data_IF_133495606968
#
_entry.id   IF_133495606968
#
_cell.length_a   1.000
_cell.length_b   1.000
_cell.length_c   1.000
_cell.angle_alpha   90.00
_cell.angle_beta   90.00
_cell.angle_gamma   90.00
#
_symmetry.space_group_name_H-M   'P 1'
#
loop_
_entity.id
_entity.type
_entity.pdbx_description
1 polymer ?
#
# COMPACT_ATOMS: atom_id res chain seq x y z
N UNK A 1 56.62 23.96 -25.30
CA UNK A 1 56.30 25.30 -25.73
C UNK A 1 54.75 25.33 -26.67
N UNK A 2 54.12 26.05 -25.80
CA UNK A 2 52.71 26.54 -25.68
C UNK A 2 51.80 26.77 -27.26
N UNK A 3 50.90 26.38 -27.45
CA UNK A 3 50.17 27.10 -27.82
C UNK A 3 48.53 27.00 -27.73
N UNK A 4 47.80 27.02 -26.87
CA UNK A 4 46.08 26.55 -26.45
C UNK A 4 45.50 27.69 -27.43
N UNK A 5 44.04 26.46 -28.29
CA UNK A 5 43.28 27.79 -28.67
C UNK A 5 41.46 26.65 -28.08
N UNK A 6 41.19 27.01 -27.10
CA UNK A 6 39.75 27.28 -26.67
C UNK A 6 38.73 27.75 -28.11
N UNK A 7 37.86 26.61 -28.31
CA UNK A 7 36.64 27.82 -28.93
C UNK A 7 35.05 27.41 -28.14
N UNK A 8 34.73 28.08 -27.10
CA UNK A 8 33.27 27.84 -26.74
C UNK A 8 32.19 27.44 -28.06
N UNK A 9 31.90 26.71 -27.81
CA UNK A 9 30.52 26.65 -28.83
C UNK A 9 28.89 25.97 -27.28
N UNK A 10 27.79 26.91 -27.12
CA UNK A 10 26.99 26.45 -26.40
C UNK A 10 26.20 25.88 -27.84
N UNK A 11 25.13 24.76 -27.56
CA UNK A 11 23.85 24.76 -28.27
C UNK A 11 23.14 24.31 -27.38
N UNK A 12 21.81 25.35 -27.22
CA UNK A 12 20.73 25.34 -26.74
C UNK A 12 19.79 24.61 -27.59
N UNK A 13 18.87 23.74 -26.78
CA UNK A 13 17.44 23.19 -27.40
C UNK A 13 17.49 22.66 -28.64
N UNK A 14 16.48 20.96 -27.51
CA UNK A 14 15.64 20.49 -28.62
C UNK A 14 14.38 19.91 -27.62
N UNK A 15 13.93 20.46 -27.24
CA UNK A 15 12.63 19.72 -26.25
C UNK A 15 11.61 18.54 -27.56
N UNK A 16 10.99 18.49 -26.35
CA UNK A 16 10.20 17.10 -27.03
C UNK A 16 10.29 15.49 -26.97
N UNK A 17 10.30 14.98 -26.25
CA UNK A 17 10.23 13.07 -26.05
C UNK A 17 8.78 13.26 -25.59
N UNK A 18 7.46 13.56 -26.24
CA UNK A 18 6.19 13.13 -25.96
C UNK A 18 5.94 11.82 -25.69
N UNK A 19 6.34 11.15 -25.16
CA UNK A 19 6.38 9.52 -24.55
C UNK A 19 4.84 9.33 -24.63
N UNK A 20 3.85 9.36 -25.21
CA UNK A 20 2.87 8.66 -25.37
C UNK A 20 2.38 7.64 -24.04
N UNK A 21 1.23 8.41 -23.22
CA UNK A 21 0.40 7.83 -22.51
C UNK A 21 -0.07 5.94 -22.85
N UNK A 22 0.84 5.51 -22.35
CA UNK A 22 0.57 3.99 -22.41
C UNK A 22 0.28 3.75 -20.98
N UNK A 23 -1.40 3.14 -20.80
CA UNK A 23 -1.65 3.43 -18.97
C UNK A 23 -0.89 1.99 -18.92
N UNK A 24 0.17 2.25 -17.70
CA UNK A 24 0.65 1.52 -17.34
C UNK A 24 -0.24 0.89 -15.95
N UNK A 25 -1.25 -0.24 -16.57
CA UNK A 25 -2.07 -0.98 -15.33
C UNK A 25 -1.81 -0.35 -14.05
N UNK A 26 -2.11 -0.06 -13.08
CA UNK A 26 -1.42 0.55 -11.72
C UNK A 26 -0.96 -1.01 -11.30
N UNK A 27 0.36 -1.66 -10.72
CA UNK A 27 0.75 -2.64 -10.20
C UNK A 27 0.02 -2.61 -9.19
N UNK A 28 -0.33 -3.42 -9.24
CA UNK A 28 -1.35 -3.97 -7.34
C UNK A 28 -0.29 -4.47 -6.50
N UNK A 29 -0.07 -3.40 -5.61
CA UNK A 29 0.94 -4.21 -4.48
C UNK A 29 -0.02 -4.99 -4.01
N UNK A 30 0.52 -6.02 -3.79
CA UNK A 30 -0.19 -7.33 -3.15
C UNK A 30 0.52 -7.48 -2.00
N UNK A 31 -0.57 -7.89 -0.78
CA UNK A 31 -0.34 -8.27 0.37
C UNK A 31 0.77 -9.18 0.83
N UNK A 32 1.46 -9.03 1.76
CA UNK A 32 2.88 -9.78 1.52
C UNK A 32 2.56 -10.82 2.56
N UNK A 33 2.91 -12.29 2.17
CA UNK A 33 2.49 -13.32 3.16
C UNK A 33 3.35 -13.38 3.78
N UNK A 34 2.70 -13.80 5.21
CA UNK A 34 3.47 -13.61 6.49
C UNK A 34 3.07 -13.38 8.29
N UNK A 35 3.32 -13.71 9.31
CA UNK A 35 2.85 -13.18 10.17
C UNK A 35 2.04 -12.33 10.59
N UNK A 36 1.47 -11.70 11.35
CA UNK A 36 1.12 -10.20 11.87
C UNK A 36 0.02 -9.92 13.06
N UNK A 37 0.52 -8.77 13.67
CA UNK A 37 0.01 -8.70 15.17
C UNK A 37 -1.09 -7.63 14.08
N UNK A 38 -2.16 -7.65 14.36
CA UNK A 38 -3.71 -6.81 14.18
C UNK A 38 -3.83 -6.38 15.28
N UNK A 39 -3.94 -4.67 14.83
CA UNK A 39 -4.85 -4.14 15.82
C UNK A 39 -5.87 -3.18 15.08
N UNK A 40 -7.33 -3.49 16.29
CA UNK A 40 -7.99 -2.69 15.88
C UNK A 40 -8.70 -1.17 16.74
N UNK A 41 -8.90 -0.19 16.00
CA UNK A 41 -8.87 0.91 16.79
C UNK A 41 -10.12 1.31 16.23
N UNK A 42 -10.82 2.19 17.29
CA UNK A 42 -11.84 2.95 17.15
C UNK A 42 -11.60 4.44 16.69
N UNK A 43 -12.40 4.91 15.90
CA UNK A 43 -12.16 6.45 15.28
C UNK A 43 -11.57 7.29 16.47
N UNK A 44 -11.93 7.20 17.81
CA UNK A 44 -11.63 8.03 18.47
C UNK A 44 -10.10 7.94 19.35
N UNK A 45 -9.46 6.27 18.83
CA UNK A 45 -8.29 6.31 19.06
C UNK A 45 -7.85 4.69 20.46
N UNK A 46 -9.53 4.54 20.53
CA UNK A 46 -9.43 3.47 21.64
C UNK A 46 -9.04 2.07 21.02
N UNK A 47 -8.35 1.10 21.29
CA UNK A 47 -8.32 -0.25 20.68
C UNK A 47 -9.20 -1.13 21.71
N UNK A 48 -9.52 -2.15 20.84
CA UNK A 48 -10.78 -2.70 20.80
C UNK A 48 -10.49 -3.73 20.62
N UNK A 49 -9.35 -4.47 20.10
CA UNK A 49 -8.68 -5.50 19.35
C UNK A 49 -7.35 -6.20 19.03
N UNK A 50 -6.75 -6.50 19.79
CA UNK A 50 -5.40 -7.16 19.41
C UNK A 50 -5.36 -8.68 18.95
N UNK A 51 -4.84 -9.30 18.26
CA UNK A 51 -4.57 -10.73 17.94
C UNK A 51 -3.50 -11.13 16.90
N UNK A 52 -3.26 -11.88 17.03
CA UNK A 52 -2.33 -12.79 15.41
C UNK A 52 -3.11 -12.94 14.34
N UNK A 53 -2.85 -12.66 13.27
CA UNK A 53 -3.14 -13.06 11.88
C UNK A 53 -2.26 -13.30 10.96
N UNK A 54 -2.20 -13.69 10.34
CA UNK A 54 -1.73 -14.17 8.91
C UNK A 54 -1.77 -14.01 7.99
N UNK A 55 -1.42 -13.70 6.53
CA UNK A 55 -1.17 -13.84 5.02
C UNK A 55 -1.27 -14.73 4.45
N UNK A 56 -2.35 -15.77 4.15
CA UNK A 56 -1.83 -16.93 3.24
C UNK A 56 -2.15 -17.44 2.07
N UNK A 57 -1.63 -16.84 0.80
CA UNK A 57 -1.71 -16.97 -0.11
C UNK A 57 -2.26 -15.36 -0.56
N UNK A 58 -3.86 -15.15 -0.99
CA UNK A 58 -4.47 -13.94 -1.11
C UNK A 58 -5.34 -13.84 -0.14
N UNK A 59 -5.00 -14.72 0.92
CA UNK A 59 -6.73 -14.79 2.04
C UNK A 59 -6.03 -13.63 3.30
N UNK A 60 -6.55 -13.35 3.72
CA UNK A 60 -6.12 -12.62 4.85
C UNK A 60 -6.50 -13.67 6.10
N UNK A 61 -6.01 -14.53 7.31
CA UNK A 61 -6.55 -15.09 8.05
C UNK A 61 -6.28 -14.71 9.81
N UNK A 62 -7.47 -14.25 10.01
CA UNK A 62 -7.48 -13.83 11.68
C UNK A 62 -8.27 -14.37 12.35
N UNK A 63 -9.83 -14.19 12.45
CA UNK A 63 -11.13 -14.85 12.99
C UNK A 63 -11.51 -15.98 11.80
N UNK A 64 -10.91 -15.62 10.45
CA UNK A 64 -11.61 -16.68 9.33
C UNK A 64 -10.79 -15.76 8.49
N UNK A 65 -11.10 -16.56 7.26
CA UNK A 65 -10.06 -16.91 5.44
C UNK A 65 -11.13 -15.30 5.09
N UNK A 66 -10.37 -14.26 4.68
CA UNK A 66 -11.25 -13.05 4.31
C UNK A 66 -10.12 -12.68 2.66
N UNK A 67 -10.69 -12.98 1.62
CA UNK A 67 -10.00 -12.83 0.29
C UNK A 67 -9.86 -11.38 0.54
N UNK A 68 -8.33 -11.16 -0.43
CA UNK A 68 -7.70 -9.81 -0.21
C UNK A 68 -7.89 -9.13 -1.42
N UNK A 69 -8.70 -8.27 -1.86
CA UNK A 69 -8.53 -7.78 -3.18
C UNK A 69 -7.74 -6.37 -2.93
N UNK A 70 -7.03 -7.01 -4.10
CA UNK A 70 -5.50 -5.78 -4.31
C UNK A 70 -5.96 -4.58 -4.61
N UNK A 71 -5.19 -3.33 -4.24
CA UNK A 71 -5.30 -2.16 -4.54
C UNK A 71 -3.66 -1.80 -5.11
N UNK A 72 -3.72 -0.39 -5.14
CA UNK A 72 -2.35 -0.33 -6.13
C UNK A 72 -0.73 -0.37 -4.64
N UNK A 73 -1.78 0.07 -3.21
CA UNK A 73 -1.06 0.14 -2.21
C UNK A 73 -0.75 -0.76 -1.52
N UNK A 74 -2.10 -1.83 -1.77
CA UNK A 74 -1.99 -3.06 -0.58
C UNK A 74 -3.20 -3.72 -1.02
N UNK A 75 -4.16 -3.52 0.06
CA UNK A 75 -5.32 -4.47 -0.33
C UNK A 75 -6.47 -4.06 0.31
N UNK A 76 -7.75 -4.57 0.19
CA UNK A 76 -8.57 -4.26 1.42
C UNK A 76 -9.60 -5.62 1.53
N UNK A 77 -9.83 -5.94 2.68
CA UNK A 77 -10.83 -6.99 2.89
C UNK A 77 -12.47 -6.95 3.45
N UNK A 78 -13.47 -7.48 2.81
CA UNK A 78 -14.78 -7.67 3.45
C UNK A 78 -14.98 -8.74 4.62
N UNK A 79 -14.80 -8.21 5.45
CA UNK A 79 -15.22 -9.11 6.86
C UNK A 79 -16.40 -9.64 6.97
N UNK A 80 -17.56 -9.22 6.59
CA UNK A 80 -18.82 -9.10 6.23
C UNK A 80 -19.63 -8.28 5.94
N UNK A 81 -20.67 -8.53 5.15
CA UNK A 81 -21.74 -7.39 3.94
C UNK A 81 -21.56 -5.85 5.05
N UNK A 82 -20.79 -4.45 3.96
CA UNK A 82 -20.46 -3.38 4.51
C UNK A 82 -19.63 -3.14 5.58
N UNK A 83 -18.88 -4.17 6.05
CA UNK A 83 -17.70 -3.86 6.58
C UNK A 83 -16.61 -4.12 6.02
N UNK A 84 -15.79 -2.89 5.40
CA UNK A 84 -14.69 -3.38 4.82
C UNK A 84 -13.29 -2.79 5.73
N UNK A 85 -11.93 -3.54 5.44
CA UNK A 85 -10.71 -2.65 5.98
C UNK A 85 -9.80 -2.91 5.15
N UNK A 86 -9.23 -1.81 4.86
CA UNK A 86 -8.47 -1.36 4.22
C UNK A 86 -6.65 -1.24 4.55
N UNK A 87 -6.21 -2.28 3.67
CA UNK A 87 -5.00 -2.26 4.50
C UNK A 87 -3.55 -1.41 3.09
N UNK A 88 -3.29 -0.88 3.54
CA UNK A 88 -1.67 0.06 2.81
C UNK A 88 -0.74 -0.23 3.32
N UNK A 89 0.20 -0.45 2.75
CA UNK A 89 1.29 -0.57 2.90
C UNK A 89 1.62 0.58 3.79
N UNK A 90 2.91 0.20 5.07
CA UNK A 90 3.63 1.46 5.63
C UNK A 90 5.04 1.39 5.01
N UNK A 91 5.11 0.82 3.96
CA UNK A 91 6.56 1.13 3.62
C UNK A 91 7.91 0.30 4.53
N UNK A 92 7.14 -0.35 5.38
CA UNK A 92 7.94 -0.89 6.50
C UNK A 92 7.75 -2.85 6.43
N UNK A 93 7.18 -3.45 5.70
CA UNK A 93 6.28 -4.52 5.67
C UNK A 93 5.09 -4.35 6.88
N UNK A 94 4.81 -3.94 7.44
CA UNK A 94 3.26 -3.76 7.95
C UNK A 94 2.28 -3.11 7.08
N UNK A 95 1.26 -3.07 7.78
CA UNK A 95 0.26 -2.37 6.97
C UNK A 95 -0.77 -1.46 7.75
N UNK A 96 -1.42 -0.26 7.40
CA UNK A 96 -2.36 0.41 7.82
C UNK A 96 -3.48 1.07 6.83
N UNK A 97 -4.72 1.23 7.62
CA UNK A 97 -5.44 1.68 7.17
C UNK A 97 -7.26 1.91 7.71
N UNK A 98 -7.75 2.97 7.10
CA UNK A 98 -9.30 2.55 7.85
C UNK A 98 -10.08 1.30 7.65
N UNK A 99 -11.29 1.13 8.50
CA UNK A 99 -12.11 0.42 8.93
C UNK A 99 -13.44 0.97 8.88
N UNK A 100 -14.19 0.46 7.76
CA UNK A 100 -15.20 1.19 7.37
C UNK A 100 -16.81 0.10 7.53
N UNK A 101 -17.68 1.08 8.09
CA UNK A 101 -18.91 -0.51 8.32
C UNK A 101 -19.81 0.71 7.98
N UNK A 102 -20.73 0.46 6.26
CA UNK A 102 -21.82 0.76 5.77
C UNK A 102 -21.28 1.88 4.69
N UNK A 103 -19.89 1.91 4.63
CA UNK A 103 -19.55 2.78 3.76
C UNK A 103 -18.67 4.50 4.86
N UNK A 104 -18.88 3.99 5.82
CA UNK A 104 -18.84 5.36 7.19
C UNK A 104 -17.42 4.43 7.84
N UNK A 105 -16.18 5.81 8.26
CA UNK A 105 -15.10 5.37 9.00
C UNK A 105 -15.46 4.82 9.81
N UNK A 106 -15.28 4.04 10.98
CA UNK A 106 -15.81 3.65 12.22
C UNK A 106 -14.29 3.19 13.16
N UNK A 107 -13.29 2.97 12.36
CA UNK A 107 -12.15 2.72 13.10
C UNK A 107 -10.68 2.65 11.80
N UNK A 108 -9.42 1.97 12.50
CA UNK A 108 -8.48 1.68 11.79
C UNK A 108 -8.20 0.02 12.30
N UNK A 109 -7.43 -0.32 11.15
CA UNK A 109 -6.52 -1.30 11.40
C UNK A 109 -4.53 -1.23 11.18
N UNK A 110 -4.05 -2.04 12.02
CA UNK A 110 -2.74 -1.65 11.99
C UNK A 110 -2.18 -3.25 12.10
N UNK A 111 -1.72 -3.62 10.80
CA UNK A 111 -0.87 -4.90 10.74
C UNK A 111 0.52 -4.83 10.98
N UNK A 112 1.07 -4.95 12.01
CA UNK A 112 2.79 -5.47 12.49
C UNK A 112 3.67 -6.73 12.12
N UNK A 113 4.38 -6.64 11.19
CA UNK A 113 5.27 -8.38 11.09
C UNK A 113 5.44 -8.59 11.99
N UNK A 114 5.51 -9.92 12.41
CA UNK A 114 5.86 -10.58 13.44
C UNK A 114 7.56 -11.15 13.56
N UNK A 115 8.17 -11.08 12.40
CA UNK A 115 9.14 -11.92 12.27
C UNK A 115 9.46 -12.82 11.04
#
# INVERSE_FOLDING_TARGET
MSTSFAFRSAVVVAAGAAALLVGAGQASADVAPGSYTSTTTTSSGIVLLQRTGSVQGQDLVLIGRYPIHPTPTGGYVDFFPGHRVVMNSDGHGGYTGPAYLGGVVVGSITLTPQG
#
